data_IF_466906611574
#
_entry.id   IF_466906611574
#
_cell.length_a   1.000
_cell.length_b   1.000
_cell.length_c   1.000
_cell.angle_alpha   90.00
_cell.angle_beta   90.00
_cell.angle_gamma   90.00
#
_symmetry.space_group_name_H-M   'P 1'
#
loop_
_entity.id
_entity.type
_entity.pdbx_description
1 polymer ?
#
# COMPACT_ATOMS: atom_id res chain seq x y z
N UNK A 1 -0.86 19.20 4.14
CA UNK A 1 -0.02 19.28 5.16
C UNK A 1 1.31 18.51 4.26
N UNK A 2 2.26 19.51 3.34
CA UNK A 2 3.28 19.00 2.72
C UNK A 2 4.48 19.41 3.17
N UNK A 3 4.10 20.96 3.62
CA UNK A 3 5.78 21.35 4.27
C UNK A 3 5.93 21.30 6.05
N UNK A 4 7.09 21.28 5.76
CA UNK A 4 7.90 20.64 6.95
C UNK A 4 7.57 21.12 8.16
N UNK A 5 6.82 21.17 9.18
CA UNK A 5 6.66 22.47 10.45
C UNK A 5 8.05 22.35 11.04
N UNK A 6 7.84 23.56 11.28
CA UNK A 6 9.28 24.09 11.96
C UNK A 6 9.95 23.62 12.95
N UNK A 7 9.34 22.83 13.65
CA UNK A 7 9.66 22.03 14.90
C UNK A 7 9.45 20.63 15.52
N UNK A 8 9.14 19.94 14.06
CA UNK A 8 8.88 18.26 13.94
C UNK A 8 9.62 17.86 14.38
N UNK A 9 9.64 16.84 15.13
CA UNK A 9 10.86 15.73 15.44
C UNK A 9 11.13 15.03 14.02
N UNK A 10 10.22 13.74 14.10
CA UNK A 10 10.16 13.31 12.47
C UNK A 10 9.32 13.19 11.47
N UNK A 11 9.95 12.86 10.81
CA UNK A 11 8.74 12.30 9.78
C UNK A 11 8.56 10.70 9.76
N UNK A 12 7.36 10.62 9.32
CA UNK A 12 6.20 9.68 9.69
C UNK A 12 5.57 9.69 8.35
N UNK A 13 5.81 8.44 7.31
CA UNK A 13 5.00 8.22 6.03
C UNK A 13 4.47 7.19 6.29
N UNK A 14 2.91 7.23 6.20
CA UNK A 14 2.22 5.97 6.12
C UNK A 14 1.23 5.28 4.86
N UNK A 15 1.99 4.36 4.47
CA UNK A 15 1.37 3.48 3.39
C UNK A 15 0.45 2.38 3.58
N UNK A 16 -0.81 3.08 2.69
CA UNK A 16 -1.93 2.61 2.58
C UNK A 16 -1.71 1.03 1.80
N UNK A 17 -2.76 0.15 2.11
CA UNK A 17 -3.15 -1.43 1.60
C UNK A 17 -3.51 -1.13 0.25
N UNK A 18 -3.84 -3.15 -0.07
CA UNK A 18 -4.77 -2.86 -1.61
C UNK A 18 -6.23 -2.44 -1.36
N UNK A 19 -7.27 -1.68 -2.35
CA UNK A 19 -8.30 -1.11 -2.06
C UNK A 19 -8.56 -0.17 -0.54
N UNK A 20 -7.53 0.62 -0.25
CA UNK A 20 -7.26 1.30 0.85
C UNK A 20 -6.83 2.93 -0.24
N UNK A 21 -7.31 4.30 0.57
CA UNK A 21 -6.22 5.09 0.05
C UNK A 21 -5.93 6.19 1.56
N UNK A 22 -5.33 7.24 1.24
CA UNK A 22 -5.03 8.02 2.35
C UNK A 22 -5.74 8.05 3.66
N UNK A 23 -7.21 8.31 3.84
CA UNK A 23 -7.95 8.20 4.54
C UNK A 23 -8.09 7.22 6.00
N UNK A 24 -7.96 5.56 5.61
CA UNK A 24 -7.51 5.19 6.02
C UNK A 24 -6.45 5.09 7.63
N UNK A 25 -5.23 5.93 6.92
CA UNK A 25 -4.81 6.93 7.99
C UNK A 25 -5.09 7.88 9.07
N UNK A 26 -6.48 8.45 8.76
CA UNK A 26 -6.75 10.03 9.55
C UNK A 26 -6.48 9.80 10.54
N UNK A 27 -7.01 8.72 11.80
CA UNK A 27 -7.03 8.93 13.34
C UNK A 27 -5.36 8.77 13.44
N UNK A 28 -5.04 8.17 12.84
CA UNK A 28 -3.36 7.91 13.94
C UNK A 28 -2.57 9.25 13.24
N UNK A 29 -2.77 9.68 11.59
CA UNK A 29 -2.21 11.42 11.61
C UNK A 29 -2.48 12.75 12.83
N UNK A 30 -4.25 12.61 13.15
CA UNK A 30 -4.15 13.42 13.93
C UNK A 30 -3.38 12.71 15.13
N UNK A 31 -3.03 11.70 15.36
CA UNK A 31 -2.63 11.11 16.61
C UNK A 31 -1.61 11.74 17.16
N UNK A 32 -0.56 11.65 15.73
CA UNK A 32 1.01 11.83 15.75
C UNK A 32 1.17 12.96 15.54
N UNK A 33 0.27 13.58 14.93
CA UNK A 33 0.59 15.54 14.69
C UNK A 33 0.54 15.82 15.84
N UNK A 34 0.07 15.62 16.69
CA UNK A 34 -0.88 16.17 18.08
C UNK A 34 0.59 15.78 19.31
N UNK A 35 1.37 14.71 18.52
CA UNK A 35 2.52 14.44 19.21
C UNK A 35 3.93 15.02 18.85
N UNK A 36 3.68 16.26 18.24
CA UNK A 36 4.85 17.03 17.25
C UNK A 36 5.50 15.99 16.34
N UNK A 37 5.16 15.18 15.57
CA UNK A 37 5.21 14.55 14.57
C UNK A 37 4.95 15.06 12.87
N UNK A 38 6.05 15.32 11.99
CA UNK A 38 5.58 15.50 10.64
C UNK A 38 4.86 14.33 9.91
N UNK A 39 3.35 14.32 9.37
CA UNK A 39 3.08 12.77 9.23
C UNK A 39 2.48 13.10 8.03
N UNK A 40 2.55 12.27 6.62
CA UNK A 40 2.13 12.32 5.76
C UNK A 40 1.70 10.88 5.29
N UNK A 41 0.16 11.15 4.54
CA UNK A 41 -0.27 9.23 3.87
C UNK A 41 -0.30 9.71 2.29
N UNK A 42 0.49 9.49 1.68
CA UNK A 42 -0.16 9.98 0.53
C UNK A 42 -0.72 9.01 -0.44
N UNK A 43 -1.75 9.37 -1.63
CA UNK A 43 -2.44 7.90 -2.23
C UNK A 43 -1.28 7.33 -2.93
N UNK A 44 -1.05 6.35 -2.87
CA UNK A 44 0.23 5.47 -3.61
C UNK A 44 -0.33 5.14 -5.49
N UNK A 45 0.31 5.64 -5.73
CA UNK A 45 0.17 5.55 -7.72
C UNK A 45 -0.69 4.16 -7.64
N UNK A 46 -1.35 4.33 -8.49
CA UNK A 46 -3.01 3.39 -8.67
C UNK A 46 -4.08 3.67 -8.19
N UNK A 47 -4.13 4.66 -6.99
CA UNK A 47 -5.30 4.68 -6.15
C UNK A 47 -5.37 6.33 -5.87
N UNK A 48 -6.58 6.27 -5.73
CA UNK A 48 -7.41 7.70 -5.24
C UNK A 48 -7.09 8.42 -6.41
N UNK A 49 -6.61 9.67 -5.87
CA UNK A 49 -6.13 10.87 -6.39
C UNK A 49 -4.91 10.88 -7.07
N UNK A 50 -4.53 9.89 -6.87
CA UNK A 50 -2.54 10.06 -7.37
C UNK A 50 -3.02 9.44 -8.90
N UNK A 51 -1.86 9.75 -9.70
CA UNK A 51 -2.06 9.08 -11.02
C UNK A 51 -1.93 6.93 -11.37
N UNK A 52 -2.75 6.70 -12.29
CA UNK A 52 -2.70 5.41 -12.65
C UNK A 52 -2.30 4.96 -13.89
N UNK A 53 -1.12 4.86 -14.25
CA UNK A 53 0.01 4.37 -14.82
C UNK A 53 -0.86 3.19 -16.00
N UNK A 54 -0.78 3.56 -17.19
CA UNK A 54 -1.26 1.74 -17.68
C UNK A 54 -0.73 1.07 -17.66
N UNK A 55 0.63 0.99 -17.86
CA UNK A 55 1.94 0.26 -18.07
C UNK A 55 2.11 -0.87 -16.86
N UNK A 56 1.93 -2.34 -16.65
CA UNK A 56 2.25 -3.32 -15.27
C UNK A 56 3.21 -2.76 -14.83
N UNK A 57 4.47 -2.72 -15.35
CA UNK A 57 6.13 -3.01 -15.25
C UNK A 57 6.37 -0.82 -14.17
N UNK A 58 5.19 0.11 -13.97
CA UNK A 58 5.05 1.30 -13.47
C UNK A 58 4.90 1.00 -12.15
N UNK A 59 3.99 0.08 -11.83
CA UNK A 59 3.67 -0.70 -10.39
C UNK A 59 5.02 -1.76 -10.02
N UNK A 60 6.21 -2.04 -10.56
CA UNK A 60 7.01 -2.59 -10.03
C UNK A 60 7.38 -2.02 -8.81
N UNK A 61 8.14 -2.34 -7.66
CA UNK A 61 8.96 -2.18 -6.48
C UNK A 61 9.58 -0.96 -6.55
N UNK A 62 10.68 -0.78 -7.58
CA UNK A 62 11.91 0.23 -7.92
C UNK A 62 10.85 1.76 -7.89
N UNK A 63 9.54 1.63 -8.38
CA UNK A 63 9.27 2.62 -8.91
C UNK A 63 7.97 3.24 -7.63
N UNK A 64 7.53 2.05 -6.78
CA UNK A 64 6.98 2.58 -5.75
C UNK A 64 7.50 3.29 -4.64
N UNK A 65 9.31 2.58 -4.64
CA UNK A 65 10.36 2.69 -3.13
C UNK A 65 10.38 4.32 -4.16
N UNK A 66 11.12 4.85 -5.40
CA UNK A 66 11.27 5.86 -6.10
C UNK A 66 10.13 6.80 -5.23
N UNK A 67 9.04 6.40 -5.67
CA UNK A 67 7.93 7.84 -4.90
C UNK A 67 7.85 8.13 -3.61
N UNK A 68 8.10 7.10 -2.73
CA UNK A 68 8.36 7.54 -1.16
C UNK A 68 9.72 7.96 -1.30
N UNK A 69 10.50 7.87 -1.98
CA UNK A 69 11.81 8.78 -1.61
C UNK A 69 11.85 10.04 -1.61
N UNK A 70 11.20 10.14 -3.23
CA UNK A 70 10.80 11.66 -3.42
C UNK A 70 10.26 12.29 -2.52
N UNK A 71 8.94 11.83 -1.96
CA UNK A 71 7.91 12.17 -1.30
C UNK A 71 9.06 12.90 0.10
N UNK A 72 9.88 11.85 0.60
CA UNK A 72 10.50 11.58 2.39
C UNK A 72 11.27 13.53 1.76
N UNK A 73 12.29 13.10 0.47
CA UNK A 73 13.10 14.59 -0.07
C UNK A 73 12.26 15.80 -0.22
N UNK A 74 10.82 15.67 -0.46
CA UNK A 74 10.06 16.73 -1.03
C UNK A 74 9.58 17.23 0.08
N UNK A 75 9.13 16.43 1.34
CA UNK A 75 9.18 17.21 2.42
C UNK A 75 10.19 17.57 3.48
N UNK A 76 11.68 17.65 2.89
CA UNK A 76 12.53 18.39 3.07
C UNK A 76 13.50 17.38 4.44
N UNK A 77 13.46 15.72 4.67
CA UNK A 77 13.81 14.55 5.00
C UNK A 77 15.16 14.01 4.20
N UNK A 78 16.01 13.51 5.04
CA UNK A 78 16.69 12.46 4.78
C UNK A 78 16.45 11.07 5.11
N UNK A 79 15.79 11.23 6.13
CA UNK A 79 15.23 9.76 6.65
C UNK A 79 13.54 9.99 7.40
N UNK A 80 12.97 8.85 7.76
CA UNK A 80 11.39 9.17 7.79
C UNK A 80 11.08 7.43 8.69
N UNK A 81 10.21 7.59 9.53
CA UNK A 81 9.50 6.08 9.65
C UNK A 81 8.41 6.14 8.68
N UNK A 82 8.93 4.66 8.24
CA UNK A 82 7.61 4.53 7.36
C UNK A 82 6.28 3.44 7.92
N UNK A 83 5.34 3.57 8.01
CA UNK A 83 4.53 2.72 8.20
C UNK A 83 3.86 2.03 7.27
N UNK A 84 3.70 0.89 6.82
CA UNK A 84 2.71 0.25 5.76
C UNK A 84 1.61 -0.86 6.18
N UNK A 85 0.58 -0.72 5.52
CA UNK A 85 -0.22 -1.88 6.17
C UNK A 85 -0.69 -2.64 4.85
N UNK A 86 -0.62 -4.06 4.78
CA UNK A 86 -1.05 -4.89 3.71
C UNK A 86 0.27 -4.89 2.60
N UNK A 87 -0.37 -4.18 1.58
CA UNK A 87 0.48 -4.57 0.08
C UNK A 87 1.59 -3.15 -0.11
N UNK A 88 0.90 -2.31 1.06
CA UNK A 88 1.80 -0.82 1.52
C UNK A 88 3.27 -1.19 1.99
N UNK A 89 3.85 -2.29 2.01
CA UNK A 89 5.01 -2.74 3.32
C UNK A 89 6.36 -2.42 2.20
N UNK A 90 7.11 -1.76 1.99
CA UNK A 90 8.57 -1.68 1.12
C UNK A 90 9.48 -3.18 1.74
N UNK A 91 10.25 -3.63 1.11
CA UNK A 91 10.82 -4.86 1.18
C UNK A 91 12.51 -3.86 1.75
N UNK A 92 12.49 -3.40 1.44
CA UNK A 92 14.09 -2.23 1.19
C UNK A 92 14.10 -0.94 2.12
N UNK A 93 13.75 -1.11 3.47
CA UNK A 93 14.38 0.30 4.06
C UNK A 93 14.68 0.44 5.17
N UNK A 94 15.62 1.66 6.23
CA UNK A 94 16.19 1.06 6.58
C UNK A 94 15.11 0.50 8.62
N UNK A 95 14.10 0.96 8.68
CA UNK A 95 13.06 0.79 9.37
C UNK A 95 11.59 0.79 8.84
N UNK A 96 10.83 -0.39 9.01
CA UNK A 96 9.82 -0.50 8.42
C UNK A 96 8.59 -1.13 9.89
N UNK A 97 7.55 -0.20 9.74
CA UNK A 97 6.71 -1.02 10.62
C UNK A 97 5.34 -1.62 9.48
N UNK A 98 5.35 -3.33 10.26
CA UNK A 98 4.45 -3.90 8.81
C UNK A 98 3.51 -4.03 9.90
N UNK A 99 2.30 -3.79 9.71
CA UNK A 99 1.11 -3.63 10.10
C UNK A 99 -0.18 -5.03 9.32
N UNK A 100 -0.30 -5.95 10.00
CA UNK A 100 -1.08 -7.31 9.18
C UNK A 100 -0.89 -7.42 7.99
N UNK A 101 0.50 -7.68 7.47
CA UNK A 101 0.63 -8.16 6.38
C UNK A 101 2.05 -9.27 7.12
N UNK A 102 2.02 -10.81 6.31
CA UNK A 102 2.97 -12.00 6.75
C UNK A 102 4.32 -11.29 5.64
N UNK A 103 5.24 -11.45 6.21
CA UNK A 103 6.73 -11.25 5.43
C UNK A 103 6.68 -11.09 4.08
N UNK A 104 6.75 -10.67 2.97
CA UNK A 104 6.14 -10.69 1.70
C UNK A 104 7.43 -12.18 1.12
N UNK A 105 8.81 -11.92 1.39
CA UNK A 105 9.55 -12.84 0.71
C UNK A 105 9.32 -14.29 1.25
N UNK A 106 8.45 -14.37 2.40
CA UNK A 106 8.24 -15.52 3.44
C UNK A 106 7.09 -16.09 2.85
N UNK A 107 6.12 -15.24 2.60
CA UNK A 107 4.71 -15.70 1.89
C UNK A 107 5.08 -16.09 0.11
N UNK A 108 5.96 -15.53 -0.52
CA UNK A 108 6.69 -16.37 -1.97
C UNK A 108 7.73 -17.20 -1.71
N UNK A 109 7.91 -17.59 -0.95
CA UNK A 109 8.89 -18.62 -0.62
C UNK A 109 7.54 -20.19 -0.24
N UNK A 110 6.85 -19.55 0.91
CA UNK A 110 6.06 -20.61 1.24
C UNK A 110 5.50 -21.26 -0.04
N UNK A 111 4.76 -20.18 -0.56
CA UNK A 111 3.79 -20.42 -1.66
C UNK A 111 4.63 -21.35 -2.89
N UNK A 112 5.86 -20.70 -3.47
CA UNK A 112 6.66 -21.23 -4.44
C UNK A 112 7.31 -22.65 -3.77
N UNK A 113 7.61 -23.43 -2.46
CA UNK A 113 8.13 -24.20 -2.48
C UNK A 113 7.09 -25.56 -1.76
N UNK A 114 5.98 -25.38 -1.76
CA UNK A 114 4.87 -26.01 -1.09
C UNK A 114 3.34 -26.08 -1.66
N UNK A 115 3.43 -25.56 -3.06
CA UNK A 115 2.06 -25.58 -3.66
C UNK A 115 0.85 -26.28 -3.36
N UNK A 116 1.07 -27.61 -3.65
CA UNK A 116 0.14 -28.85 -2.98
C UNK A 116 -0.04 -29.08 -1.25
N UNK A 117 0.53 -28.72 -0.43
CA UNK A 117 0.22 -28.87 0.82
C UNK A 117 -0.41 -27.77 1.11
N UNK A 118 -0.49 -26.68 0.48
CA UNK A 118 -1.14 -25.58 0.79
C UNK A 118 -2.26 -24.95 -0.32
N UNK A 119 -2.61 -25.72 -0.48
CA UNK A 119 -4.08 -26.24 -1.62
C UNK A 119 -4.83 -24.99 -0.63
N UNK A 120 -5.59 -25.21 0.63
CA UNK A 120 -6.09 -24.33 1.28
C UNK A 120 -5.74 -22.77 1.43
N UNK A 121 -4.53 -22.41 1.32
CA UNK A 121 -4.18 -21.19 1.50
C UNK A 121 -4.44 -20.90 0.29
N UNK A 122 -3.53 -20.95 -1.13
CA UNK A 122 -3.63 -21.27 -2.45
C UNK A 122 -5.18 -20.53 -2.33
N UNK A 123 -6.04 -21.51 -2.56
CA UNK A 123 -7.59 -21.42 -2.65
C UNK A 123 -8.58 -19.98 -1.59
N UNK A 124 -7.83 -20.11 -0.73
CA UNK A 124 -8.08 -18.77 0.27
C UNK A 124 -7.44 -17.32 -0.28
N UNK A 125 -6.31 -17.86 -1.32
CA UNK A 125 -5.95 -16.01 -1.71
C UNK A 125 -6.38 -16.26 -3.41
N UNK A 126 -7.40 -17.03 -3.85
CA UNK A 126 -7.60 -17.03 -5.19
C UNK A 126 -8.21 -15.62 -5.64
N UNK A 127 -8.36 -14.38 -5.04
CA UNK A 127 -8.25 -13.18 -4.90
C UNK A 127 -7.14 -12.81 -5.86
N UNK A 128 -5.93 -13.29 -5.20
CA UNK A 128 -4.61 -12.52 -5.92
C UNK A 128 -4.71 -12.76 -7.46
N UNK A 129 -4.98 -14.19 -7.94
CA UNK A 129 -4.98 -14.84 -9.01
C UNK A 129 -5.75 -13.88 -10.11
N UNK A 130 -6.99 -13.74 -9.70
CA UNK A 130 -8.06 -12.98 -10.24
C UNK A 130 -7.85 -11.53 -10.43
N UNK A 131 -7.32 -10.55 -9.47
CA UNK A 131 -6.88 -9.78 -10.00
C UNK A 131 -5.75 -9.50 -10.87
N UNK A 132 -4.42 -10.33 -11.38
CA UNK A 132 -4.06 -10.54 -12.25
C UNK A 132 -4.66 -11.01 -13.53
N UNK A 133 -5.97 -11.28 -14.11
CA UNK A 133 -5.91 -11.08 -15.01
C UNK A 133 -6.73 -9.91 -15.79
N UNK A 134 -5.85 -9.83 -16.99
CA UNK A 134 -6.47 -8.61 -17.62
C UNK A 134 -7.69 -8.28 -17.84
N UNK A 135 -8.20 -7.34 -17.83
CA UNK A 135 -9.89 -6.70 -18.59
C UNK A 135 -11.04 -7.45 -17.40
N UNK A 136 -10.90 -8.83 -17.14
CA UNK A 136 -12.11 -9.86 -16.69
C UNK A 136 -12.01 -8.91 -14.96
N UNK A 137 -11.24 -8.37 -14.24
CA UNK A 137 -11.90 -7.69 -13.12
C UNK A 137 -12.40 -6.57 -12.83
N UNK A 138 -12.31 -5.72 -14.14
CA UNK A 138 -13.12 -4.56 -14.22
C UNK A 138 -14.10 -4.57 -15.02
N UNK A 139 -14.27 -5.96 -16.17
CA UNK A 139 -15.78 -6.07 -16.77
C UNK A 139 -16.87 -6.45 -15.15
N UNK A 140 -16.10 -7.69 -14.76
CA UNK A 140 -16.62 -8.47 -13.23
C UNK A 140 -17.55 -6.97 -12.12
N UNK A 141 -16.52 -6.20 -12.01
CA UNK A 141 -16.39 -5.13 -11.25
C UNK A 141 -17.92 -3.66 -11.75
N UNK A 142 -17.70 -3.62 -12.75
CA UNK A 142 -18.76 -3.24 -13.74
C UNK A 142 -19.98 -3.69 -14.12
N UNK A 143 -20.03 -4.78 -14.12
CA UNK A 143 -21.07 -5.75 -14.09
C UNK A 143 -22.68 -5.20 -13.30
N UNK A 144 -23.62 -5.53 -13.72
CA UNK A 144 -24.83 -5.15 -12.50
C UNK A 144 -24.58 -3.70 -12.13
N UNK A 145 -24.38 -2.49 -12.49
CA UNK A 145 -24.28 -1.73 -12.30
C UNK A 145 -23.25 -0.91 -10.39
N UNK A 146 -22.15 -1.95 -10.87
CA UNK A 146 -21.48 -1.47 -9.77
C UNK A 146 -21.84 -2.21 -8.72
N UNK A 147 -22.86 -3.81 -8.81
CA UNK A 147 -24.02 -4.01 -7.54
C UNK A 147 -22.71 -5.00 -6.84
N UNK A 148 -21.75 -5.39 -7.17
CA UNK A 148 -20.50 -6.11 -6.45
C UNK A 148 -19.70 -5.37 -5.39
N UNK A 149 -19.48 -3.89 -6.41
CA UNK A 149 -18.97 -3.08 -5.01
C UNK A 149 -20.18 -2.63 -3.71
N UNK A 150 -21.16 -2.44 -4.05
CA UNK A 150 -22.35 -1.86 -3.57
C UNK A 150 -22.25 -3.42 -2.11
N UNK A 151 -22.41 -4.25 -2.38
CA UNK A 151 -22.25 -5.48 -1.60
C UNK A 151 -21.61 -5.86 -0.40
N UNK A 152 -20.41 -5.06 -1.03
CA UNK A 152 -19.20 -4.81 -0.07
C UNK A 152 -18.10 -6.74 0.56
N UNK A 153 -18.29 -7.42 -1.02
CA UNK A 153 -17.86 -8.89 -0.54
C UNK A 153 -16.30 -8.14 -1.38
N UNK A 154 -15.39 -7.97 -0.37
CA UNK A 154 -14.53 -8.00 0.03
C UNK A 154 -13.81 -8.21 1.38
#
# INVERSE_FOLDING_TARGET
>A
MEEKPENAKELIIFLHGFSQFWYAWKPYLEYFSNKGFHVVAPDMRGFNDSDKPDATASYDMKYLMSDVLELMHHCGYSKAIIIGHDWGDPEKIEAAIVVNSPHRGAYAANIRKKPLLNLRQTLRSWYIYFFQLPWLPEQVMRCCDFAWLKRGCF
#
